data_IF_773150860368
#
_entry.id   IF_773150860368
#
_cell.length_a   1.000
_cell.length_b   1.000
_cell.length_c   1.000
_cell.angle_alpha   90.00
_cell.angle_beta   90.00
_cell.angle_gamma   90.00
#
_symmetry.space_group_name_H-M   'P 1'
#
loop_
_entity.id
_entity.type
_entity.pdbx_description
1 polymer ?
#
# COMPACT_ATOMS: atom_id res chain seq x y z
N UNK A 1 -18.30 64.45 -10.71
CA UNK A 1 -17.17 63.76 -10.48
C UNK A 1 -16.66 63.42 -8.78
N UNK A 2 -16.49 62.45 -8.55
CA UNK A 2 -16.31 62.34 -6.90
C UNK A 2 -14.65 61.67 -6.88
N UNK A 3 -13.98 62.53 -5.99
CA UNK A 3 -12.80 62.42 -5.86
C UNK A 3 -12.43 60.90 -5.09
N UNK A 4 -11.89 60.07 -5.70
CA UNK A 4 -11.70 59.06 -4.80
C UNK A 4 -10.22 59.03 -4.24
N UNK A 5 -10.28 59.03 -3.12
CA UNK A 5 -9.41 58.83 -2.44
C UNK A 5 -8.18 57.70 -2.20
N UNK A 6 -7.10 58.55 -3.48
CA UNK A 6 -5.62 57.40 -3.63
C UNK A 6 -5.16 56.63 -2.37
N UNK A 7 -5.33 57.27 -1.04
CA UNK A 7 -4.90 56.41 0.10
C UNK A 7 -5.41 55.41 0.20
N UNK A 8 -6.56 55.19 0.08
CA UNK A 8 -7.61 53.75 -0.13
C UNK A 8 -7.08 52.91 -1.08
N UNK A 9 -6.49 52.90 -2.22
CA UNK A 9 -6.05 51.90 -3.17
C UNK A 9 -4.43 51.86 -2.15
N UNK A 10 -3.69 52.74 -2.17
CA UNK A 10 -2.25 52.13 -1.59
C UNK A 10 -2.28 51.50 -0.41
N UNK A 11 -2.90 51.28 0.60
CA UNK A 11 -3.12 50.33 1.53
C UNK A 11 -4.16 48.93 0.72
N UNK A 12 -4.70 48.94 0.33
CA UNK A 12 -5.48 47.79 -0.31
C UNK A 12 -4.64 46.92 -1.00
N UNK A 13 -3.34 47.35 -2.23
CA UNK A 13 -2.58 46.75 -2.71
C UNK A 13 -1.48 45.94 -1.45
N UNK A 14 -1.16 46.99 -0.52
CA UNK A 14 0.22 46.99 0.39
C UNK A 14 -0.86 45.32 1.07
N UNK A 15 -1.97 45.28 1.41
CA UNK A 15 -2.68 44.25 2.21
C UNK A 15 -2.27 42.83 1.36
N UNK A 16 -3.20 42.93 0.13
CA UNK A 16 -2.88 41.63 -0.77
C UNK A 16 -1.15 41.63 -1.19
N UNK A 17 -0.34 42.13 -1.58
CA UNK A 17 1.15 41.64 -1.05
C UNK A 17 1.55 41.27 -0.41
N UNK A 18 1.38 41.52 1.16
CA UNK A 18 1.60 40.83 2.44
C UNK A 18 0.98 39.19 2.64
N UNK A 19 -0.16 38.90 1.74
CA UNK A 19 -0.81 37.89 1.80
C UNK A 19 -0.05 36.98 0.90
N UNK A 20 0.56 37.05 -0.03
CA UNK A 20 1.25 36.29 -0.90
C UNK A 20 2.63 36.11 -0.76
N UNK A 21 3.01 36.92 -0.10
CA UNK A 21 4.59 36.49 0.16
C UNK A 21 5.51 35.96 1.15
N UNK A 22 4.61 35.11 2.03
CA UNK A 22 5.18 33.76 2.40
C UNK A 22 5.37 32.79 1.95
N UNK A 23 6.04 32.39 1.46
CA UNK A 23 6.57 30.63 1.17
C UNK A 23 6.37 29.84 2.01
N UNK A 24 5.57 29.41 2.61
CA UNK A 24 5.85 28.16 3.45
C UNK A 24 6.86 27.36 1.99
N UNK A 25 7.84 27.37 2.71
CA UNK A 25 8.50 26.43 2.31
C UNK A 25 8.37 25.07 3.43
N UNK A 26 7.65 24.27 3.28
CA UNK A 26 7.45 22.46 3.46
C UNK A 26 9.30 22.15 3.59
N UNK A 27 9.93 22.18 4.80
CA UNK A 27 10.80 21.38 4.94
C UNK A 27 10.53 19.70 4.96
N UNK A 28 11.37 19.22 4.26
CA UNK A 28 10.80 17.80 4.35
C UNK A 28 11.72 17.59 5.69
N UNK A 29 10.68 17.37 6.68
CA UNK A 29 11.81 16.48 8.40
C UNK A 29 11.18 15.25 7.33
N UNK A 30 13.04 14.55 7.35
CA UNK A 30 13.19 13.16 6.99
C UNK A 30 12.64 12.51 8.37
N UNK A 31 11.71 11.35 8.43
CA UNK A 31 11.23 10.48 9.54
C UNK A 31 12.31 9.59 10.60
N UNK A 32 13.66 10.04 10.05
CA UNK A 32 14.97 9.58 10.72
C UNK A 32 15.26 9.76 11.83
N UNK A 33 15.22 8.91 12.91
CA UNK A 33 15.52 9.40 13.93
C UNK A 33 17.20 8.69 14.37
N UNK A 34 17.90 8.75 15.55
CA UNK A 34 19.31 8.58 15.61
C UNK A 34 19.31 6.93 15.88
N UNK A 35 21.00 6.99 15.85
CA UNK A 35 21.42 5.48 15.81
C UNK A 35 20.69 4.57 16.55
N UNK A 36 19.84 3.13 15.95
CA UNK A 36 19.46 2.58 16.57
C UNK A 36 20.54 1.89 18.03
N UNK A 37 19.25 2.04 19.13
CA UNK A 37 19.95 1.23 19.85
C UNK A 37 20.04 -0.50 19.64
N UNK A 38 21.45 -0.69 20.52
CA UNK A 38 22.23 -2.08 19.99
C UNK A 38 22.07 -3.03 20.97
N UNK A 39 20.46 -2.53 21.69
CA UNK A 39 20.30 -4.00 22.79
C UNK A 39 18.66 -4.65 22.47
N UNK A 40 18.99 -5.81 22.20
CA UNK A 40 18.00 -7.22 21.77
C UNK A 40 18.36 -6.91 20.38
N UNK A 41 18.13 -8.56 19.89
CA UNK A 41 18.64 -8.42 18.57
C UNK A 41 17.57 -7.74 17.36
N UNK A 42 17.66 -7.12 16.65
CA UNK A 42 16.97 -6.13 15.61
C UNK A 42 16.14 -7.15 14.29
N UNK A 43 15.49 -7.32 14.15
CA UNK A 43 14.53 -8.10 13.33
C UNK A 43 14.98 -6.80 11.79
N UNK A 44 15.53 -7.35 10.59
CA UNK A 44 15.59 -6.01 9.88
C UNK A 44 14.86 -6.56 8.54
N UNK A 45 14.38 -5.39 7.75
CA UNK A 45 13.18 -5.10 6.72
C UNK A 45 14.01 -4.30 6.01
N UNK A 46 14.05 -4.15 4.99
CA UNK A 46 14.57 -3.65 3.77
C UNK A 46 12.91 -3.33 2.66
N UNK A 47 13.18 -1.87 2.48
CA UNK A 47 12.38 -1.29 1.60
C UNK A 47 11.55 -0.44 2.00
N UNK A 48 10.48 0.59 0.98
CA UNK A 48 9.56 1.48 1.65
C UNK A 48 8.35 0.99 2.40
N UNK A 49 8.14 0.95 3.24
CA UNK A 49 7.03 0.82 3.51
C UNK A 49 6.04 1.70 3.64
N UNK A 50 4.67 1.84 2.98
CA UNK A 50 3.82 2.98 3.29
C UNK A 50 3.04 2.47 4.08
N UNK A 51 2.57 2.43 5.29
CA UNK A 51 1.54 2.53 6.78
C UNK A 51 1.13 3.68 7.65
N UNK A 52 0.22 3.92 7.43
CA UNK A 52 -0.36 5.15 8.26
C UNK A 52 -0.12 4.55 10.27
N UNK A 53 0.11 3.32 10.54
CA UNK A 53 0.72 3.03 11.63
C UNK A 53 1.80 1.67 11.71
N UNK A 54 3.15 1.79 12.40
CA UNK A 54 3.71 0.90 12.83
C UNK A 54 3.37 -0.04 14.11
N UNK A 55 3.48 -0.69 14.15
CA UNK A 55 2.94 -1.84 15.33
C UNK A 55 4.36 -1.53 16.44
N UNK A 56 4.26 -1.48 17.35
CA UNK A 56 4.95 -1.05 18.60
C UNK A 56 5.94 -2.38 18.49
N UNK A 57 7.31 -1.83 18.73
CA UNK A 57 8.39 -3.01 18.57
C UNK A 57 9.05 -3.45 17.02
N UNK A 58 8.40 -3.23 15.86
CA UNK A 58 8.72 -3.15 14.50
C UNK A 58 9.88 -2.28 14.23
N UNK A 59 10.64 -2.85 14.14
CA UNK A 59 11.79 -1.33 13.75
C UNK A 59 12.80 -2.41 12.31
N UNK A 60 12.59 -1.25 10.97
CA UNK A 60 13.32 -1.03 10.01
C UNK A 60 14.49 -0.70 9.50
N UNK A 61 15.51 -1.22 9.26
CA UNK A 61 16.82 -0.86 9.40
C UNK A 61 17.16 -0.53 7.90
N UNK A 62 17.49 1.10 8.02
CA UNK A 62 17.93 1.35 6.19
C UNK A 62 19.14 0.87 5.73
N UNK A 63 20.12 0.61 4.50
CA UNK A 63 21.17 0.47 4.93
C UNK A 63 22.79 1.03 4.73
N UNK A 64 21.82 2.57 5.46
CA UNK A 64 22.47 2.81 5.91
C UNK A 64 22.57 3.65 7.60
N UNK A 65 22.27 2.41 8.22
CA UNK A 65 22.23 1.79 9.86
C UNK A 65 21.33 3.18 10.60
N UNK A 66 20.20 3.73 9.57
CA UNK A 66 18.98 4.83 10.51
C UNK A 66 18.00 3.84 11.16
N UNK A 67 17.65 3.86 12.17
CA UNK A 67 16.06 3.48 12.81
C UNK A 67 14.63 4.16 12.06
N UNK A 68 13.70 4.06 11.58
CA UNK A 68 12.43 4.64 11.21
C UNK A 68 11.55 4.25 12.63
N UNK A 69 11.34 5.60 12.94
CA UNK A 69 10.59 5.21 14.23
C UNK A 69 9.56 6.30 13.75
N UNK A 70 8.03 5.51 13.48
CA UNK A 70 7.21 6.62 13.03
C UNK A 70 6.67 7.39 12.19
N UNK A 71 6.66 7.33 11.03
CA UNK A 71 6.35 8.00 10.12
C UNK A 71 5.25 9.34 10.23
N UNK A 72 4.98 10.08 11.33
CA UNK A 72 4.75 11.07 11.25
C UNK A 72 5.19 12.31 10.60
N UNK A 73 5.30 11.97 8.71
CA UNK A 73 5.78 13.32 8.17
C UNK A 73 3.96 13.96 8.11
N UNK A 74 4.52 14.67 8.65
CA UNK A 74 3.38 16.11 8.53
C UNK A 74 2.78 16.16 7.12
N UNK A 75 2.24 15.12 6.24
CA UNK A 75 1.30 15.39 5.11
C UNK A 75 0.13 16.21 5.70
N UNK A 76 -0.21 17.05 4.50
CA UNK A 76 -1.97 17.23 4.65
C UNK A 76 -2.72 16.28 4.66
N UNK A 77 -4.02 16.14 5.78
CA UNK A 77 -4.52 15.28 5.58
C UNK A 77 -5.09 14.74 4.64
N UNK A 78 -4.70 13.96 3.73
CA UNK A 78 -4.87 12.71 2.64
C UNK A 78 -5.72 11.53 3.24
N UNK A 79 -7.12 11.72 2.61
CA UNK A 79 -7.87 10.56 3.14
C UNK A 79 -7.35 9.29 2.23
N UNK A 80 -6.64 8.55 2.97
CA UNK A 80 -6.73 6.78 2.33
C UNK A 80 -7.78 7.00 1.78
N UNK A 81 -8.09 6.15 0.32
CA UNK A 81 -9.51 5.79 -0.31
C UNK A 81 -10.07 4.35 0.50
N UNK A 82 -10.75 4.29 1.16
CA UNK A 82 -11.62 2.70 1.81
C UNK A 82 -11.87 2.24 0.75
N UNK A 83 -11.36 0.46 1.00
CA UNK A 83 -11.86 -0.69 0.01
C UNK A 83 -13.32 -0.29 -0.96
N UNK A 84 -14.11 0.11 -0.09
CA UNK A 84 -15.70 0.90 -0.88
C UNK A 84 -15.36 1.90 -1.59
N UNK A 85 -14.79 2.93 -1.38
CA UNK A 85 -14.48 4.12 -1.94
C UNK A 85 -13.12 3.32 -3.59
N UNK A 86 -12.41 2.61 -3.27
CA UNK A 86 -11.93 1.83 -4.41
C UNK A 86 -12.77 1.33 -5.43
N UNK A 87 -13.15 0.13 -4.28
CA UNK A 87 -14.11 -1.11 -5.44
C UNK A 87 -15.51 -0.08 -6.21
N UNK A 88 -15.81 0.81 -5.82
CA UNK A 88 -16.64 1.83 -6.08
C UNK A 88 -16.30 2.02 -7.43
N UNK A 89 -14.79 3.06 -7.75
CA UNK A 89 -14.64 3.56 -8.31
C UNK A 89 -13.89 2.96 -9.49
N UNK A 90 -13.73 1.77 -9.15
CA UNK A 90 -13.20 0.81 -10.46
C UNK A 90 -14.19 -0.02 -10.76
N UNK A 91 -14.71 -0.88 -10.15
CA UNK A 91 -15.28 -2.12 -10.39
C UNK A 91 -16.82 -1.50 -10.41
N UNK A 92 -17.30 -1.17 -9.23
CA UNK A 92 -18.45 -0.64 -9.73
C UNK A 92 -19.00 0.24 -10.74
N UNK A 93 -18.48 1.82 -10.56
CA UNK A 93 -18.85 2.99 -11.69
C UNK A 93 -18.13 2.54 -13.06
N UNK A 94 -17.45 1.94 -13.36
CA UNK A 94 -16.70 1.17 -14.68
C UNK A 94 -17.79 1.25 -15.73
N UNK A 95 -18.05 1.91 -16.67
CA UNK A 95 -18.81 1.40 -17.80
C UNK A 95 -18.39 0.22 -18.46
N UNK A 96 -17.28 -0.75 -18.47
CA UNK A 96 -16.85 -2.07 -19.10
C UNK A 96 -17.56 -2.70 -18.81
N UNK A 97 -18.38 -3.86 -19.01
CA UNK A 97 -18.64 -4.77 -18.80
C UNK A 97 -18.35 -6.28 -19.14
N UNK A 98 -17.29 -6.16 -20.69
CA UNK A 98 -16.75 -7.26 -21.42
C UNK A 98 -15.41 -7.31 -20.19
N UNK A 99 -14.63 -6.86 -19.63
CA UNK A 99 -13.54 -6.82 -18.82
C UNK A 99 -13.71 -7.27 -17.14
N UNK A 100 -14.92 -7.48 -16.84
CA UNK A 100 -15.50 -7.60 -15.54
C UNK A 100 -16.17 -9.41 -15.21
N UNK A 101 -15.58 -9.66 -14.16
CA UNK A 101 -16.13 -10.92 -14.09
C UNK A 101 -16.17 -10.70 -12.33
N UNK A 102 -17.50 -11.67 -12.33
CA UNK A 102 -17.85 -12.08 -10.27
C UNK A 102 -17.32 -13.33 -10.69
N UNK A 103 -16.46 -13.56 -9.39
CA UNK A 103 -15.54 -15.30 -9.20
C UNK A 103 -16.09 -15.24 -7.91
N UNK A 104 -15.77 -16.70 -8.04
CA UNK A 104 -16.08 -17.58 -6.32
C UNK A 104 -14.90 -18.70 -6.11
N UNK A 105 -13.85 -18.49 -7.00
CA UNK A 105 -12.75 -19.34 -7.11
C UNK A 105 -11.60 -18.53 -7.93
N UNK A 106 -10.13 -18.37 -7.70
CA UNK A 106 -8.76 -17.77 -8.21
C UNK A 106 -9.19 -18.42 -9.77
N UNK A 107 -9.24 -16.80 -10.20
CA UNK A 107 -9.35 -16.93 -12.28
C UNK A 107 -8.21 -17.67 -12.92
N UNK A 108 -8.05 -17.84 -14.18
CA UNK A 108 -6.59 -17.84 -14.80
C UNK A 108 -6.40 -16.38 -15.04
N UNK A 109 -5.02 -15.83 -14.81
CA UNK A 109 -4.69 -14.54 -15.36
C UNK A 109 -4.02 -14.41 -16.77
N UNK A 110 -4.45 -14.30 -17.53
CA UNK A 110 -3.62 -14.62 -19.00
C UNK A 110 -4.41 -13.09 -19.46
N UNK A 111 -5.54 -12.11 -19.23
CA UNK A 111 -6.24 -11.39 -20.01
C UNK A 111 -6.03 -10.10 -19.19
N UNK A 112 -6.67 -8.86 -19.89
CA UNK A 112 -6.68 -8.11 -19.03
C UNK A 112 -8.13 -7.51 -18.24
N UNK A 113 -8.29 -8.16 -16.99
CA UNK A 113 -9.77 -8.27 -16.48
C UNK A 113 -9.57 -7.77 -14.93
N UNK A 114 -11.10 -7.33 -14.58
CA UNK A 114 -11.31 -6.36 -13.38
C UNK A 114 -12.20 -8.03 -13.19
N UNK A 115 -11.77 -8.35 -11.78
CA UNK A 115 -12.43 -9.47 -10.90
C UNK A 115 -12.63 -9.27 -9.76
N UNK A 116 -13.96 -9.69 -9.41
CA UNK A 116 -14.45 -8.86 -8.11
C UNK A 116 -15.34 -11.26 -7.17
N UNK A 117 -14.54 -10.88 -6.34
CA UNK A 117 -14.63 -12.28 -5.08
C UNK A 117 -15.99 -11.38 -3.98
N UNK A 118 -16.90 -11.98 -3.88
CA UNK A 118 -18.06 -11.77 -3.03
C UNK A 118 -17.67 -11.95 -1.72
N UNK A 119 -17.18 -12.79 -1.28
CA UNK A 119 -16.65 -13.63 -0.08
C UNK A 119 -15.18 -13.77 0.06
N UNK A 120 -14.24 -14.57 0.49
CA UNK A 120 -12.91 -14.68 0.99
C UNK A 120 -12.68 -15.34 -0.52
N UNK A 121 -11.34 -15.60 -0.75
CA UNK A 121 -10.78 -16.23 -1.72
C UNK A 121 -9.24 -17.06 -1.39
N UNK A 122 -9.35 -17.92 -1.57
CA UNK A 122 -8.36 -18.63 -1.32
C UNK A 122 -6.91 -19.12 -2.67
N UNK A 123 -6.02 -18.91 -2.87
CA UNK A 123 -4.55 -19.35 -3.71
C UNK A 123 -4.23 -20.62 -3.12
N UNK A 124 -5.07 -21.98 -3.70
CA UNK A 124 -4.40 -22.61 -3.45
C UNK A 124 -3.54 -23.36 -3.68
N UNK A 125 -2.81 -23.21 -4.86
CA UNK A 125 -1.62 -23.99 -5.69
C UNK A 125 -0.96 -22.42 -5.93
N UNK A 126 -0.14 -22.70 -6.57
CA UNK A 126 1.21 -21.50 -7.16
C UNK A 126 0.46 -20.94 -8.39
N UNK A 127 0.40 -20.03 -8.89
CA UNK A 127 -0.34 -19.36 -9.86
C UNK A 127 1.00 -18.37 -10.33
N UNK A 128 0.32 -18.53 -11.78
CA UNK A 128 1.63 -17.66 -12.79
C UNK A 128 0.45 -16.78 -13.47
N UNK A 129 0.97 -15.28 -13.69
CA UNK A 129 0.18 -14.74 -15.17
C UNK A 129 0.71 -13.78 -15.44
N UNK A 130 -0.20 -13.56 -17.37
CA UNK A 130 0.66 -12.65 -18.00
C UNK A 130 -0.14 -11.41 -18.02
N UNK A 131 -1.78 -11.04 -17.81
CA UNK A 131 -2.29 -10.09 -17.88
C UNK A 131 -2.00 -9.13 -16.85
N UNK A 132 -2.78 -8.15 -17.18
CA UNK A 132 -3.11 -7.13 -16.06
C UNK A 132 -4.27 -7.17 -15.43
N UNK A 133 -4.36 -7.41 -14.23
CA UNK A 133 -5.63 -7.39 -13.52
C UNK A 133 -5.73 -7.13 -12.06
N UNK A 134 -6.83 -6.57 -11.70
CA UNK A 134 -7.24 -5.98 -10.46
C UNK A 134 -8.45 -6.64 -10.04
N UNK A 135 -8.18 -7.56 -8.88
CA UNK A 135 -8.66 -8.53 -8.18
C UNK A 135 -9.79 -7.90 -7.14
N UNK A 136 -11.12 -7.84 -6.57
CA UNK A 136 -11.64 -7.27 -5.46
C UNK A 136 -12.00 -8.30 -4.46
N UNK A 137 -12.03 -8.02 -3.16
CA UNK A 137 -12.57 -9.67 -2.60
C UNK A 137 -12.71 -8.62 -1.49
N UNK A 138 -14.41 -9.28 -1.05
CA UNK A 138 -14.94 -8.49 -0.30
C UNK A 138 -14.73 -9.36 1.29
N UNK A 139 -14.00 -10.56 0.99
CA UNK A 139 -13.35 -10.74 2.43
C UNK A 139 -11.93 -11.17 2.53
N UNK A 140 -11.82 -11.98 2.99
CA UNK A 140 -10.35 -12.45 3.43
C UNK A 140 -9.58 -12.85 2.23
N UNK A 141 -8.66 -12.81 1.65
CA UNK A 141 -7.59 -13.50 0.82
C UNK A 141 -6.38 -14.10 1.64
N UNK A 142 -6.31 -15.62 1.51
CA UNK A 142 -5.30 -16.55 1.81
C UNK A 142 -4.69 -17.05 0.86
N UNK A 143 -3.24 -17.23 0.81
CA UNK A 143 -2.08 -17.71 -0.27
C UNK A 143 -1.42 -18.59 0.20
N UNK A 144 -2.39 -19.88 -0.13
CA UNK A 144 -1.32 -20.92 0.32
C UNK A 144 0.19 -21.26 -1.10
N UNK A 145 -0.16 -20.47 -1.97
CA UNK A 145 0.83 -20.83 -3.14
C UNK A 145 1.26 -19.79 -4.10
N UNK A 146 2.70 -19.53 -4.50
CA UNK A 146 3.37 -18.43 -4.99
C UNK A 146 2.70 -17.70 -5.80
N UNK A 147 2.72 -17.09 -6.24
CA UNK A 147 2.81 -16.17 -7.40
C UNK A 147 3.48 -15.41 -8.04
N UNK A 148 3.76 -15.59 -9.54
CA UNK A 148 4.59 -15.30 -10.39
C UNK A 148 4.01 -14.18 -11.16
N UNK A 149 4.32 -13.40 -11.37
CA UNK A 149 4.19 -12.57 -12.63
C UNK A 149 5.05 -12.70 -13.80
N UNK A 150 4.41 -12.19 -14.75
CA UNK A 150 5.51 -11.95 -16.74
C UNK A 150 6.01 -10.44 -16.05
N UNK A 151 6.66 -10.07 -17.16
CA UNK A 151 7.48 -8.99 -16.78
C UNK A 151 6.43 -7.86 -17.32
N UNK A 152 5.66 -7.96 -18.24
CA UNK A 152 4.62 -7.32 -19.08
C UNK A 152 3.23 -7.00 -18.41
N UNK A 153 2.52 -8.17 -17.25
CA UNK A 153 1.86 -8.58 -16.71
C UNK A 153 2.30 -7.47 -15.23
N UNK A 154 0.70 -7.00 -14.51
CA UNK A 154 0.21 -6.63 -13.39
C UNK A 154 -0.71 -7.22 -12.71
N UNK A 155 -0.64 -7.56 -11.16
CA UNK A 155 -1.55 -8.06 -10.44
C UNK A 155 -1.65 -7.32 -9.47
N UNK A 156 -2.89 -6.73 -8.81
CA UNK A 156 -3.21 -5.83 -7.83
C UNK A 156 -4.29 -6.47 -7.49
N UNK A 157 -4.21 -7.05 -5.94
CA UNK A 157 -5.19 -7.15 -4.49
C UNK A 157 -6.04 -5.88 -4.51
N UNK A 158 -7.13 -6.09 -3.92
CA UNK A 158 -7.87 -4.98 -3.08
C UNK A 158 -8.82 -5.88 -2.23
N UNK A 159 -8.34 -5.41 -0.61
CA UNK A 159 -9.12 -6.53 -0.01
C UNK A 159 -9.84 -6.41 1.02
N UNK A 160 -11.03 -6.52 1.01
CA UNK A 160 -11.87 -5.64 2.24
C UNK A 160 -11.63 -6.76 3.51
N UNK A 161 -11.29 -7.63 3.63
CA UNK A 161 -10.68 -8.02 5.33
C UNK A 161 -9.29 -8.47 5.33
N UNK A 162 -8.66 -9.46 6.04
CA UNK A 162 -7.01 -9.70 6.10
C UNK A 162 -6.71 -10.45 5.11
N UNK A 163 -5.31 -10.33 5.04
CA UNK A 163 -4.78 -11.22 3.86
C UNK A 163 -3.57 -12.43 4.56
N UNK A 164 -3.80 -13.65 4.28
CA UNK A 164 -2.61 -14.90 5.15
C UNK A 164 -1.45 -15.27 3.83
N UNK A 165 -0.72 -14.97 4.35
CA UNK A 165 0.42 -15.62 3.44
C UNK A 165 0.78 -16.63 3.97
N UNK A 166 0.63 -17.77 3.97
CA UNK A 166 1.55 -19.23 4.60
C UNK A 166 3.20 -19.21 4.26
N UNK A 167 3.24 -19.89 5.35
CA UNK A 167 4.55 -19.41 6.26
C UNK A 167 5.73 -20.68 5.05
N UNK A 168 5.27 -21.87 4.95
CA UNK A 168 5.48 -22.87 3.88
C UNK A 168 5.59 -23.23 3.02
N UNK A 169 4.48 -22.51 2.38
CA UNK A 169 4.27 -22.99 0.94
C UNK A 169 4.49 -21.78 -0.05
N UNK A 170 4.74 -20.66 0.51
CA UNK A 170 5.02 -18.95 0.14
C UNK A 170 6.47 -18.29 0.05
N UNK A 171 6.96 -18.19 -1.11
CA UNK A 171 8.76 -17.60 -0.57
C UNK A 171 8.37 -16.59 -1.91
N UNK A 172 7.62 -16.63 -2.49
CA UNK A 172 7.51 -15.24 -3.56
C UNK A 172 6.17 -15.14 -4.07
N UNK A 173 5.98 -13.76 -4.02
CA UNK A 173 5.11 -12.83 -4.48
C UNK A 173 5.04 -12.02 -5.33
N UNK A 174 4.53 -11.94 -6.61
CA UNK A 174 4.77 -11.29 -7.28
C UNK A 174 3.09 -10.04 -7.37
N UNK A 175 3.24 -9.60 -7.18
CA UNK A 175 1.95 -8.82 -6.60
C UNK A 175 1.88 -7.12 -6.13
N UNK A 176 0.92 -6.54 -6.36
CA UNK A 176 0.68 -5.29 -5.19
C UNK A 176 -0.88 -5.80 -4.41
N UNK A 177 -0.42 -5.74 -2.91
CA UNK A 177 -1.43 -6.35 -1.99
C UNK A 177 -1.85 -5.13 -1.17
N UNK A 178 -3.80 -4.42 -1.26
CA UNK A 178 -4.23 -3.62 -0.17
C UNK A 178 -4.96 -4.49 0.24
N UNK A 179 -5.30 -3.91 1.77
CA UNK A 179 -6.06 -4.88 2.72
C UNK A 179 -6.26 -3.78 3.02
N UNK A 180 -7.69 -3.96 4.23
CA UNK A 180 -8.40 -3.05 5.14
C UNK A 180 -8.38 -4.12 6.49
N UNK A 181 -7.81 -4.98 6.31
CA UNK A 181 -8.02 -6.52 7.24
C UNK A 181 -6.01 -6.14 7.46
N UNK A 182 -5.92 -7.10 8.33
CA UNK A 182 -4.19 -7.33 8.79
C UNK A 182 -3.92 -8.20 7.60
N UNK A 183 -2.40 -7.56 7.36
CA UNK A 183 -1.66 -8.26 6.45
C UNK A 183 -0.45 -9.43 7.10
N UNK A 184 -1.05 -10.47 7.53
CA UNK A 184 0.31 -11.88 7.85
C UNK A 184 0.91 -12.29 6.63
N UNK A 185 2.23 -11.85 6.96
CA UNK A 185 3.33 -12.25 6.02
C UNK A 185 3.94 -14.50 6.24
N UNK A 186 2.87 -14.25 7.42
CA UNK A 186 3.71 -15.87 8.09
C UNK A 186 2.56 -16.85 8.72
N UNK A 187 1.55 -16.80 7.96
CA UNK A 187 0.18 -17.44 8.26
C UNK A 187 0.36 -19.05 8.56
N UNK A 188 -0.29 -19.26 9.85
CA UNK A 188 0.37 -20.94 10.38
C UNK A 188 -0.64 -21.82 9.59
N UNK A 189 -1.71 -21.68 9.19
CA UNK A 189 -2.82 -22.42 8.56
C UNK A 189 -3.88 -22.16 9.48
N UNK A 190 -3.77 -21.51 10.59
CA UNK A 190 -5.18 -20.88 11.39
C UNK A 190 -5.30 -19.89 11.73
N UNK A 191 -4.00 -19.28 12.03
CA UNK A 191 -4.24 -18.10 13.11
C UNK A 191 -2.98 -16.81 12.18
N UNK A 192 -2.80 -15.52 12.69
CA UNK A 192 -1.44 -15.13 12.44
C UNK A 192 -0.64 -15.27 13.45
N UNK A 193 0.33 -15.80 13.56
CA UNK A 193 1.05 -15.75 14.97
C UNK A 193 1.21 -14.89 16.01
N UNK A 194 0.98 -14.97 17.22
CA UNK A 194 1.22 -13.67 18.31
C UNK A 194 2.80 -12.60 18.34
N UNK A 195 3.83 -14.07 17.59
CA UNK A 195 5.14 -14.01 17.75
C UNK A 195 5.98 -14.28 16.24
N UNK A 196 7.09 -14.40 15.85
CA UNK A 196 7.93 -14.69 15.07
C UNK A 196 7.53 -16.29 15.16
N UNK A 197 7.67 -16.77 13.68
CA UNK A 197 8.14 -18.43 13.55
C UNK A 197 8.84 -18.32 12.52
N UNK A 198 9.81 -19.21 12.62
CA UNK A 198 11.20 -19.53 11.58
C UNK A 198 10.71 -20.03 10.23
N UNK A 199 10.85 -20.08 9.47
CA UNK A 199 10.49 -20.36 8.58
C UNK A 199 11.72 -20.73 7.63
N UNK A 200 11.25 -21.82 6.40
CA UNK A 200 12.72 -22.49 5.79
C UNK A 200 12.63 -22.18 4.74
N UNK A 201 12.17 -20.57 4.45
CA UNK A 201 12.61 -19.50 3.37
C UNK A 201 12.20 -18.44 3.73
N UNK A 202 12.82 -17.25 3.29
CA UNK A 202 12.62 -15.54 2.88
C UNK A 202 11.04 -15.93 1.80
N UNK A 203 10.83 -15.14 2.58
CA UNK A 203 9.41 -14.09 1.54
C UNK A 203 10.28 -13.36 0.71
N UNK A 204 9.82 -13.28 -0.69
CA UNK A 204 10.44 -11.90 -1.76
C UNK A 204 8.75 -11.35 -2.53
N UNK A 205 8.69 -10.60 -1.99
CA UNK A 205 7.47 -9.42 -2.51
C UNK A 205 7.79 -8.20 -3.43
N UNK A 206 7.56 -8.87 -4.91
CA UNK A 206 7.99 -8.17 -5.55
C UNK A 206 6.93 -7.24 -6.12
N UNK A 207 6.47 -6.25 -5.62
CA UNK A 207 4.97 -5.48 -5.29
C UNK A 207 5.36 -4.64 -4.32
N UNK A 208 4.16 -4.50 -3.91
CA UNK A 208 4.25 -3.47 -2.86
C UNK A 208 2.45 -3.81 -1.02
N UNK A 209 2.83 -4.26 -0.13
CA UNK A 209 2.21 -4.08 0.65
C UNK A 209 1.46 -3.13 1.04
N UNK A 210 0.02 -3.07 1.50
CA UNK A 210 -0.50 -1.66 1.64
C UNK A 210 -1.80 -2.12 2.43
N UNK A 211 -1.66 -1.46 3.81
CA UNK A 211 -2.82 -1.49 4.56
C UNK A 211 -3.41 -0.13 4.85
N UNK A 212 -4.89 0.12 4.76
CA UNK A 212 -5.45 1.22 4.62
C UNK A 212 -6.11 1.09 6.21
N UNK A 213 -6.21 0.56 6.92
CA UNK A 213 -6.54 0.78 8.24
C UNK A 213 -5.31 0.68 8.96
N UNK A 214 -5.33 1.85 9.82
CA UNK A 214 -4.22 1.98 11.10
C UNK A 214 -4.34 1.19 11.85
N UNK A 215 -5.43 0.37 12.38
CA UNK A 215 -5.96 -0.50 13.44
C UNK A 215 -5.20 -1.58 12.93
N UNK A 216 -4.96 -2.04 11.90
CA UNK A 216 -5.03 -3.22 11.15
C UNK A 216 -3.47 -3.71 10.22
N UNK A 217 -2.49 -3.15 10.87
CA UNK A 217 -1.08 -3.17 10.44
C UNK A 217 -0.69 -4.05 9.70
N UNK A 218 0.34 -4.51 8.76
CA UNK A 218 0.80 -5.45 8.23
C UNK A 218 2.03 -6.31 9.78
N UNK A 219 1.63 -7.05 9.65
CA UNK A 219 2.14 -8.18 10.74
C UNK A 219 3.68 -9.06 9.99
N UNK A 220 4.99 -8.56 10.28
CA UNK A 220 6.10 -9.03 9.34
C UNK A 220 6.41 -10.58 10.79
N UNK A 221 6.11 -11.67 10.03
CA UNK A 221 5.92 -12.27 11.74
C UNK A 221 7.11 -13.40 10.87
N UNK A 222 7.87 -13.65 9.96
CA UNK A 222 8.99 -14.54 9.70
C UNK A 222 10.19 -14.35 10.11
N UNK A 223 11.15 -15.23 10.68
CA UNK A 223 12.71 -15.55 10.93
C UNK A 223 13.09 -16.25 10.27
N UNK A 224 14.13 -16.67 9.89
CA UNK A 224 15.14 -17.46 9.27
C UNK A 224 16.26 -17.87 10.26
N UNK A 225 16.96 -19.31 10.41
CA UNK A 225 17.60 -19.82 11.04
C UNK A 225 18.98 -18.62 11.48
N UNK A 226 19.35 -18.96 10.34
CA UNK A 226 20.73 -18.14 10.13
C UNK A 226 21.13 -16.79 10.59
N UNK A 227 20.05 -15.54 10.56
CA UNK A 227 19.80 -14.46 10.17
C UNK A 227 20.92 -13.73 9.19
N UNK A 228 20.93 -14.07 8.83
CA UNK A 228 22.52 -13.60 7.43
C UNK A 228 21.41 -12.91 6.15
N UNK A 229 20.34 -13.16 5.85
CA UNK A 229 19.35 -12.82 4.98
C UNK A 229 18.15 -12.19 5.63
N UNK A 230 17.46 -11.29 5.20
CA UNK A 230 16.04 -10.82 6.01
C UNK A 230 15.50 -12.02 5.16
N UNK A 231 14.36 -12.09 6.34
CA UNK A 231 13.12 -13.15 6.30
C UNK A 231 11.96 -12.83 5.57
N UNK A 232 12.24 -11.63 5.33
CA UNK A 232 10.70 -10.74 4.47
C UNK A 232 11.57 -9.59 3.54
N UNK A 233 11.29 -9.34 2.13
CA UNK A 233 12.13 -8.47 1.26
C UNK A 233 11.18 -7.98 0.27
N UNK A 234 10.77 -6.47 0.62
CA UNK A 234 9.97 -6.06 -0.93
C UNK A 234 10.24 -5.28 -1.72
N UNK A 235 10.39 -5.59 -2.58
CA UNK A 235 11.27 -5.16 -4.22
C UNK A 235 10.10 -4.42 -4.53
N UNK A 236 9.78 -2.90 -4.19
CA UNK A 236 8.58 -2.66 -4.91
C UNK A 236 9.48 -2.33 -7.23
N UNK A 237 8.37 -2.52 -7.99
CA UNK A 237 8.27 -2.42 -9.19
C UNK A 237 7.57 -1.23 -10.34
N UNK A 238 8.33 -0.89 -10.84
CA UNK A 238 7.76 0.68 -11.19
C UNK A 238 6.46 0.63 -11.80
N UNK A 239 6.61 -0.98 -12.77
CA UNK A 239 5.05 -1.49 -13.30
C UNK A 239 4.33 -1.23 -12.24
N UNK A 240 4.53 -1.42 -10.90
CA UNK A 240 2.80 -0.96 -10.37
C UNK A 240 2.55 0.73 -9.49
N UNK A 241 4.00 1.36 -10.32
CA UNK A 241 4.07 2.68 -9.57
C UNK A 241 2.85 3.01 -10.64
N UNK A 242 2.66 2.63 -11.91
CA UNK A 242 2.07 2.98 -13.22
C UNK A 242 0.67 2.59 -13.07
N UNK A 243 0.27 1.53 -12.60
CA UNK A 243 -1.02 0.97 -12.39
C UNK A 243 -1.63 1.76 -11.42
N UNK A 244 -0.88 2.45 -10.17
CA UNK A 244 -1.08 3.10 -8.81
C UNK A 244 -0.97 4.73 -9.72
N UNK A 245 -0.55 5.24 -10.50
CA UNK A 245 -0.67 6.37 -10.59
C UNK A 245 -2.26 6.97 -11.30
N UNK A 246 -2.60 5.92 -11.56
CA UNK A 246 -4.12 6.10 -12.42
C UNK A 246 -4.94 5.89 -11.24
N UNK A 247 -4.92 5.42 -10.19
CA UNK A 247 -5.59 4.55 -8.80
C UNK A 247 -5.71 5.19 -8.04
N UNK A 248 -4.39 6.33 -7.74
CA UNK A 248 -4.32 7.02 -6.57
C UNK A 248 -4.45 8.23 -6.87
N UNK A 249 -4.06 8.90 -7.74
CA UNK A 249 -3.70 10.22 -8.21
C UNK A 249 -5.33 10.95 -8.30
N UNK A 250 -5.96 11.04 -7.29
CA UNK A 250 -6.89 12.01 -7.11
C UNK A 250 -6.29 12.94 -7.72
N UNK A 251 -6.42 13.90 -9.04
CA UNK A 251 -6.43 15.69 -9.29
C UNK A 251 -7.46 15.82 -8.74
N UNK A 252 -7.53 16.60 -7.91
CA UNK A 252 -8.75 17.29 -7.23
C UNK A 252 -9.28 18.51 -8.24
N UNK A 253 -9.71 18.19 -9.59
CA UNK A 253 -10.31 19.33 -10.15
C UNK A 253 -12.10 18.68 -10.18
N UNK A 254 -12.61 18.97 -9.74
CA UNK A 254 -13.95 18.79 -9.36
C UNK A 254 -14.69 19.97 -10.55
N UNK A 255 -15.07 20.31 -11.68
CA UNK A 255 -15.78 21.26 -12.11
C UNK A 255 -17.37 20.43 -12.52
N UNK A 256 -17.92 21.38 -11.74
CA UNK A 256 -19.39 21.60 -11.46
C UNK A 256 -19.86 22.94 -12.31
N UNK A 257 -20.64 22.60 -13.14
CA UNK A 257 -21.25 23.85 -14.05
C UNK A 257 -22.38 24.37 -13.66
N UNK A 258 -22.28 25.49 -13.16
CA UNK A 258 -23.73 26.51 -11.95
C UNK A 258 -24.91 26.60 -13.12
N UNK A 259 -25.82 26.16 -13.17
CA UNK A 259 -27.33 26.12 -13.46
C UNK A 259 -27.76 27.10 -12.66
#
# INVERSE_FOLDING_TARGET
>A
MRKVSIKYYVLSIMGIVTLYALPFTLYPSYAQSSTCSTVGGKLRAEGLVSSTQIAPGSTFSTTSGACVIDPKAAFAPFKVPSYNDLKSLYFTQSRDTSHKQEISSFPSLNDQMLYHARGSLTIEAPVAYSGTSLVFIDGSLTINGNITGSNTGGLLFVVGGDVNIHYQNVDRIDAVIISSGTICTAFDGSSCPPGNIETPRALTINGSLISIDETEPIKFRRSLPDNTLAAEKINHQVKYLVILRNTLSDTLQKWSEIQ
#
